data_IF_940764926339
#
_entry.id   IF_940764926339
#
_cell.length_a   1.000
_cell.length_b   1.000
_cell.length_c   1.000
_cell.angle_alpha   90.00
_cell.angle_beta   90.00
_cell.angle_gamma   90.00
#
_symmetry.space_group_name_H-M   'P 1'
#
loop_
_entity.id
_entity.type
_entity.pdbx_description
1 polymer ?
#
# COMPACT_ATOMS: atom_id res chain seq x y z
N UNK A 1 17.81 6.30 4.50
CA UNK A 1 16.61 5.71 4.49
C UNK A 1 15.19 6.55 4.36
N UNK A 2 14.80 6.17 2.72
CA UNK A 2 13.56 7.04 2.55
C UNK A 2 12.07 6.60 2.44
N UNK A 3 11.50 6.92 3.11
CA UNK A 3 10.27 6.65 3.47
C UNK A 3 9.07 7.50 2.72
N UNK A 4 8.21 7.04 1.27
CA UNK A 4 7.25 7.40 0.99
C UNK A 4 5.79 7.27 1.65
N UNK A 5 5.14 8.65 1.78
CA UNK A 5 3.49 8.20 2.26
C UNK A 5 3.08 8.92 1.12
N UNK A 6 2.09 7.72 0.64
CA UNK A 6 1.19 7.58 -0.25
C UNK A 6 -0.24 7.69 -0.15
N UNK A 7 -1.23 8.35 -1.14
CA UNK A 7 -2.23 7.92 -0.38
C UNK A 7 -3.08 7.37 -0.91
N UNK A 8 -3.88 6.57 -0.17
CA UNK A 8 -4.55 4.87 -0.34
C UNK A 8 -5.79 4.91 -0.69
N UNK A 9 -6.29 5.91 -1.78
CA UNK A 9 -7.86 6.35 -2.65
C UNK A 9 -7.40 5.79 -3.62
N UNK A 10 -8.28 5.67 -4.45
CA UNK A 10 -8.04 4.47 -5.94
C UNK A 10 -8.13 5.65 -7.03
N UNK A 11 -8.03 7.13 -6.71
CA UNK A 11 -7.36 7.99 -7.82
C UNK A 11 -6.27 7.65 -8.12
N UNK A 12 -5.21 7.80 -6.73
CA UNK A 12 -4.06 7.60 -6.70
C UNK A 12 -3.40 6.27 -7.39
N UNK A 13 -3.87 5.41 -7.72
CA UNK A 13 -3.53 3.96 -7.84
C UNK A 13 -2.10 4.02 -9.28
N UNK A 14 -2.82 5.16 -10.20
CA UNK A 14 -1.35 4.99 -11.05
C UNK A 14 -0.10 5.66 -10.15
N UNK A 15 -0.71 6.71 -9.14
CA UNK A 15 1.11 7.38 -8.34
C UNK A 15 1.53 6.36 -7.51
N UNK A 16 0.53 5.36 -7.30
CA UNK A 16 1.34 4.32 -6.01
C UNK A 16 2.38 3.56 -6.72
N UNK A 17 2.07 2.84 -7.95
CA UNK A 17 3.17 2.06 -9.05
C UNK A 17 3.95 2.53 -8.74
N UNK A 18 4.51 3.89 -9.28
CA UNK A 18 6.18 4.68 -9.77
C UNK A 18 6.62 4.61 -8.27
N UNK A 19 6.20 4.42 -6.91
CA UNK A 19 6.55 4.27 -5.68
C UNK A 19 6.99 2.78 -5.14
N UNK A 20 6.49 1.82 -5.65
CA UNK A 20 6.67 0.29 -5.31
C UNK A 20 7.96 -0.23 -5.87
N UNK A 21 8.15 0.66 -7.24
CA UNK A 21 9.38 0.07 -7.93
C UNK A 21 10.80 0.33 -7.28
N UNK A 22 11.08 -0.72 -6.92
CA UNK A 22 12.91 -0.62 -5.95
C UNK A 22 12.29 -0.54 -4.75
N UNK A 23 11.52 -0.99 -4.06
CA UNK A 23 11.18 -0.63 -2.65
C UNK A 23 11.65 -2.07 -2.16
N UNK A 24 12.08 -1.62 -1.05
CA UNK A 24 12.88 -3.55 -0.05
C UNK A 24 12.24 -3.15 0.74
N UNK A 25 10.79 -2.80 0.86
CA UNK A 25 9.90 -2.97 2.38
C UNK A 25 8.86 -2.16 2.24
N UNK A 26 7.42 -2.66 2.53
CA UNK A 26 6.18 -1.80 2.96
C UNK A 26 5.67 -1.90 3.94
N UNK A 27 4.94 -0.94 4.24
CA UNK A 27 3.81 -0.91 6.06
C UNK A 27 2.34 -0.77 4.63
N UNK A 28 1.58 -1.31 5.65
CA UNK A 28 -0.20 -1.09 4.85
C UNK A 28 -0.55 -0.60 6.03
N UNK A 29 -1.78 0.08 6.15
CA UNK A 29 -1.66 0.63 7.05
C UNK A 29 -3.54 0.96 6.87
N UNK A 30 -4.34 0.61 8.12
CA UNK A 30 -5.95 1.08 7.81
C UNK A 30 -6.45 1.37 9.01
N UNK A 31 -7.51 2.35 8.65
CA UNK A 31 -8.29 3.03 9.80
C UNK A 31 -9.21 1.62 11.01
N UNK A 32 -9.36 2.47 12.01
CA UNK A 32 -9.77 1.73 13.31
C UNK A 32 -11.49 1.99 13.52
N UNK A 33 -11.28 3.46 12.82
CA UNK A 33 -12.32 4.99 13.02
C UNK A 33 -13.77 3.76 12.36
N UNK A 34 -14.82 4.12 13.18
CA UNK A 34 -16.06 3.75 12.46
C UNK A 34 -16.45 3.77 11.07
N UNK A 35 -16.56 5.23 10.90
CA UNK A 35 -16.32 5.94 9.63
C UNK A 35 -15.42 5.04 8.64
N UNK A 36 -14.50 4.52 8.64
CA UNK A 36 -13.49 4.76 7.98
C UNK A 36 -13.44 2.88 8.50
N UNK A 37 -13.89 2.09 8.80
CA UNK A 37 -13.77 0.67 8.96
C UNK A 37 -13.43 -0.27 7.38
N UNK A 38 -13.95 0.17 6.71
CA UNK A 38 -13.73 -0.17 5.04
C UNK A 38 -12.61 0.04 4.59
N UNK A 39 -12.28 0.43 5.19
CA UNK A 39 -10.21 1.00 4.56
C UNK A 39 -9.85 -0.59 4.71
N UNK A 40 -9.85 -1.58 5.70
CA UNK A 40 -9.32 -2.89 6.16
C UNK A 40 -9.59 -3.60 4.79
N UNK A 41 -10.74 -3.84 3.81
CA UNK A 41 -11.11 -4.58 2.89
C UNK A 41 -10.33 -3.98 1.79
N UNK A 42 -9.62 -3.27 1.69
CA UNK A 42 -8.13 -2.71 0.42
C UNK A 42 -6.79 -3.10 1.26
N UNK A 43 -6.76 -3.81 2.11
CA UNK A 43 -5.37 -4.28 2.13
C UNK A 43 -5.27 -5.38 0.99
N UNK A 44 -5.98 -6.50 1.38
CA UNK A 44 -6.00 -7.77 -0.01
C UNK A 44 -5.37 -6.64 -1.38
N UNK A 45 -6.03 -6.16 -1.58
CA UNK A 45 -5.79 -5.42 -3.09
C UNK A 45 -4.25 -4.60 -2.75
N UNK A 46 -4.10 -4.06 -1.82
CA UNK A 46 -2.55 -3.24 -1.54
C UNK A 46 -1.55 -4.33 -1.60
N UNK A 47 -2.18 -5.89 -1.19
CA UNK A 47 -0.95 -7.09 -0.76
C UNK A 47 -0.85 -7.16 -2.22
N UNK A 48 -1.78 -7.46 -3.04
CA UNK A 48 -1.27 -8.14 -4.51
C UNK A 48 -0.82 -6.94 -5.22
N UNK A 49 -1.24 -5.77 -5.21
CA UNK A 49 -0.10 -4.81 -5.88
C UNK A 49 1.37 -5.01 -5.32
N UNK A 50 1.59 -4.55 -4.32
CA UNK A 50 3.02 -5.00 -3.59
C UNK A 50 3.76 -6.38 -4.12
N UNK A 51 3.18 -7.56 -3.78
CA UNK A 51 4.07 -8.42 -4.12
C UNK A 51 3.85 -8.98 -5.54
N UNK A 52 2.92 -7.76 -7.07
CA UNK A 52 2.91 -8.14 -8.04
C UNK A 52 4.47 -7.09 -8.81
N UNK A 53 4.88 -5.99 -8.11
CA UNK A 53 5.61 -4.79 -8.46
C UNK A 53 7.29 -5.30 -7.69
N UNK A 54 6.82 -5.21 -6.08
CA UNK A 54 8.04 -5.65 -5.69
C UNK A 54 8.35 -7.08 -5.54
N UNK A 55 8.01 -8.06 -5.84
CA UNK A 55 8.45 -9.47 -5.08
C UNK A 55 8.34 -9.60 -3.81
N UNK A 56 9.07 -10.44 -3.43
CA UNK A 56 8.68 -10.88 -1.53
C UNK A 56 9.82 -10.20 -1.15
N UNK A 57 9.06 -9.03 -0.85
CA UNK A 57 9.40 -8.01 0.16
C UNK A 57 8.88 -7.80 1.51
N UNK A 58 9.91 -7.72 2.66
CA UNK A 58 8.93 -7.19 4.22
C UNK A 58 7.62 -6.45 4.01
N UNK A 59 6.97 -7.06 4.35
CA UNK A 59 5.62 -6.07 4.62
C UNK A 59 5.27 -6.38 5.78
N UNK A 60 5.00 -4.97 6.47
CA UNK A 60 4.46 -4.53 7.88
C UNK A 60 2.97 -4.65 7.96
#
# INVERSE_FOLDING_TARGET
LTIWDIAGQEIFEMMRRKFYNGSNGAIIVFSHAPEELKSFNHIEKWLDELKKHCGDIPIA
#
